data_IF_896478334173
#
_entry.id   IF_896478334173
#
_cell.length_a   1.000
_cell.length_b   1.000
_cell.length_c   1.000
_cell.angle_alpha   90.00
_cell.angle_beta   90.00
_cell.angle_gamma   90.00
#
_symmetry.space_group_name_H-M   'P 1'
#
loop_
_entity.id
_entity.type
_entity.pdbx_description
1 polymer ?
#
# COMPACT_ATOMS: atom_id res chain seq x y z
N UNK A 1 19.08 -9.41 3.49
CA UNK A 1 17.98 -9.27 2.46
C UNK A 1 17.45 -10.74 3.35
N UNK A 2 16.33 -10.69 4.15
CA UNK A 2 15.64 -12.17 4.40
C UNK A 2 14.19 -11.91 3.28
N UNK A 3 14.78 -13.28 2.52
CA UNK A 3 13.50 -13.65 2.07
C UNK A 3 11.96 -14.49 2.92
N UNK A 4 11.25 -14.20 3.16
CA UNK A 4 10.19 -14.51 3.95
C UNK A 4 8.92 -15.43 3.02
N UNK A 5 9.48 -15.73 2.21
CA UNK A 5 8.63 -17.05 1.41
C UNK A 5 9.37 -18.21 1.66
N UNK A 6 8.53 -18.96 2.75
CA UNK A 6 8.18 -19.97 3.35
C UNK A 6 7.61 -20.73 2.16
N UNK A 7 8.49 -21.15 1.35
CA UNK A 7 7.98 -22.39 -0.12
C UNK A 7 7.23 -23.46 1.17
N UNK A 8 5.42 -23.60 0.85
CA UNK A 8 5.01 -24.68 1.33
C UNK A 8 5.56 -25.26 0.33
N UNK A 9 6.22 -26.42 1.34
CA UNK A 9 6.56 -27.73 0.76
C UNK A 9 5.68 -28.70 0.73
N UNK A 10 5.52 -28.80 -0.86
CA UNK A 10 4.27 -29.19 -1.67
C UNK A 10 3.98 -31.12 -0.35
N UNK A 11 4.50 -31.10 0.40
CA UNK A 11 3.58 -32.30 2.01
C UNK A 11 3.15 -31.87 2.61
N UNK A 12 1.93 -32.06 2.80
CA UNK A 12 1.09 -32.41 3.53
C UNK A 12 -0.41 -30.59 3.61
N UNK A 13 -1.25 -30.74 2.69
CA UNK A 13 -2.31 -30.12 3.09
C UNK A 13 -2.37 -30.28 4.74
N UNK A 14 -2.91 -29.32 5.22
CA UNK A 14 -2.88 -29.26 6.60
C UNK A 14 -4.66 -29.28 6.35
N UNK A 15 -4.89 -30.37 7.38
CA UNK A 15 -6.22 -31.07 7.29
C UNK A 15 -7.63 -29.81 7.95
N UNK A 16 -6.93 -28.82 8.52
CA UNK A 16 -7.79 -27.88 8.75
C UNK A 16 -8.67 -27.31 6.80
N UNK A 17 -7.58 -27.07 6.02
CA UNK A 17 -8.16 -26.68 4.65
C UNK A 17 -8.87 -27.53 3.44
N UNK A 18 -9.07 -28.75 3.81
CA UNK A 18 -9.85 -29.49 3.43
C UNK A 18 -11.10 -29.96 3.96
N UNK A 19 -12.07 -29.15 2.97
CA UNK A 19 -13.66 -28.45 3.30
C UNK A 19 -14.06 -30.57 3.38
N UNK A 20 -14.91 -31.23 4.50
CA UNK A 20 -15.98 -32.13 4.67
C UNK A 20 -17.50 -31.71 4.13
N UNK A 21 -17.85 -32.58 2.84
CA UNK A 21 -19.08 -31.98 3.00
C UNK A 21 -19.96 -32.06 4.28
N UNK A 22 -21.10 -30.91 3.90
CA UNK A 22 -22.05 -31.33 5.46
C UNK A 22 -21.08 -31.49 7.08
N UNK A 23 -19.69 -31.21 6.96
CA UNK A 23 -18.98 -30.56 8.16
C UNK A 23 -19.41 -29.30 8.53
N UNK A 24 -19.30 -28.70 10.23
CA UNK A 24 -19.44 -28.04 10.61
C UNK A 24 -17.83 -27.22 10.72
N UNK A 25 -17.15 -26.51 9.73
CA UNK A 25 -15.57 -26.56 9.97
C UNK A 25 -16.35 -24.78 8.93
N UNK A 26 -16.99 -24.25 9.20
CA UNK A 26 -17.43 -22.76 8.90
C UNK A 26 -17.31 -22.45 7.44
N UNK A 27 -17.06 -23.56 6.71
CA UNK A 27 -16.94 -23.14 5.00
C UNK A 27 -18.39 -23.28 5.31
N UNK A 28 -19.33 -22.61 3.99
CA UNK A 28 -20.47 -22.82 3.28
C UNK A 28 -20.57 -22.18 2.15
N UNK A 29 -21.25 -22.77 1.07
CA UNK A 29 -21.69 -22.49 -0.14
C UNK A 29 -22.86 -21.79 -0.01
N UNK A 30 -22.59 -20.70 -1.37
CA UNK A 30 -24.22 -20.12 -1.17
C UNK A 30 -24.09 -19.29 -2.75
N UNK A 31 -25.36 -18.76 -3.14
CA UNK A 31 -25.47 -18.35 -4.67
C UNK A 31 -24.79 -17.11 -4.72
N UNK A 32 -24.05 -16.62 -6.17
CA UNK A 32 -23.41 -15.95 -6.39
C UNK A 32 -24.33 -14.33 -6.27
N UNK A 33 -25.52 -14.59 -6.18
CA UNK A 33 -26.38 -13.42 -6.22
C UNK A 33 -26.61 -13.16 -4.63
N UNK A 34 -26.70 -14.01 -3.58
CA UNK A 34 -26.43 -13.85 -2.19
C UNK A 34 -25.11 -13.35 -1.72
N UNK A 35 -23.99 -14.10 -2.59
CA UNK A 35 -22.60 -13.36 -2.13
C UNK A 35 -22.65 -11.74 -2.57
N UNK A 36 -23.09 -11.06 -3.68
CA UNK A 36 -23.16 -10.20 -4.41
C UNK A 36 -23.79 -9.11 -3.73
N UNK A 37 -24.65 -9.54 -3.21
CA UNK A 37 -26.08 -9.38 -2.02
C UNK A 37 -25.28 -8.61 -0.56
N UNK A 38 -24.51 -9.59 0.16
CA UNK A 38 -24.55 -9.73 1.61
C UNK A 38 -23.14 -8.75 1.69
N UNK A 39 -22.17 -9.66 0.48
CA UNK A 39 -20.72 -9.37 0.68
C UNK A 39 -20.43 -7.94 0.20
N UNK A 40 -19.79 -6.83 0.47
CA UNK A 40 -19.37 -5.58 0.34
C UNK A 40 -17.99 -5.69 -0.58
N UNK A 41 -16.88 -6.27 -0.02
CA UNK A 41 -15.52 -5.87 0.14
C UNK A 41 -15.26 -7.30 -0.45
N UNK A 42 -14.21 -7.86 -1.44
CA UNK A 42 -13.47 -8.86 -2.03
C UNK A 42 -12.01 -8.81 -1.30
N UNK A 43 -11.47 -9.19 -0.90
CA UNK A 43 -9.89 -8.85 -0.83
C UNK A 43 -8.97 -10.31 -1.70
N UNK A 44 -8.79 -9.89 -3.12
CA UNK A 44 -7.84 -10.79 -3.69
C UNK A 44 -6.52 -11.00 -3.47
N UNK A 45 -5.60 -11.43 -2.82
CA UNK A 45 -4.06 -11.74 -3.08
C UNK A 45 -3.59 -12.17 -4.52
N UNK A 46 -2.86 -11.09 -5.26
CA UNK A 46 -2.28 -11.47 -6.24
C UNK A 46 -0.76 -12.17 -6.08
N UNK A 47 -0.35 -12.75 -6.09
CA UNK A 47 1.11 -13.16 -6.14
C UNK A 47 1.87 -11.79 -7.53
N UNK A 48 2.67 -10.90 -7.03
CA UNK A 48 3.67 -9.94 -8.44
C UNK A 48 4.01 -10.82 -9.51
N UNK A 49 3.81 -10.59 -10.63
CA UNK A 49 4.72 -11.62 -11.69
C UNK A 49 6.03 -11.69 -11.23
N UNK A 50 6.63 -12.42 -11.72
CA UNK A 50 8.59 -12.46 -11.88
C UNK A 50 9.36 -11.65 -12.23
N UNK A 51 8.79 -10.55 -13.10
CA UNK A 51 9.16 -9.45 -13.48
C UNK A 51 9.08 -8.05 -13.16
N UNK A 52 8.42 -8.21 -11.74
CA UNK A 52 8.27 -6.85 -11.30
C UNK A 52 9.24 -7.22 -9.80
N UNK A 53 9.96 -6.24 -9.49
CA UNK A 53 11.26 -6.06 -8.37
C UNK A 53 10.53 -4.90 -7.44
N UNK A 54 10.13 -4.83 -6.43
CA UNK A 54 9.84 -4.57 -4.85
C UNK A 54 10.45 -3.82 -3.88
N UNK A 55 10.21 -3.00 -3.40
CA UNK A 55 11.07 -2.63 -2.29
C UNK A 55 9.86 -1.85 -1.31
N UNK A 56 9.97 -2.35 -0.27
CA UNK A 56 9.49 -2.05 1.29
C UNK A 56 10.13 -1.44 1.74
N UNK A 57 9.41 -0.11 2.48
CA UNK A 57 9.80 0.46 3.57
C UNK A 57 9.00 0.45 4.52
N UNK A 58 9.67 0.38 6.56
CA UNK A 58 8.57 0.43 6.97
C UNK A 58 9.11 1.75 8.02
N UNK A 59 8.08 2.77 8.55
CA UNK A 59 8.61 3.49 9.30
C UNK A 59 7.34 4.11 10.41
N UNK A 60 8.11 5.02 11.08
CA UNK A 60 6.91 5.48 11.85
C UNK A 60 6.71 7.41 11.97
N UNK A 61 5.78 8.14 11.88
CA UNK A 61 5.54 9.13 11.54
C UNK A 61 5.17 10.22 13.44
N UNK A 62 6.23 10.47 13.54
CA UNK A 62 6.54 11.16 14.33
C UNK A 62 7.74 11.84 15.00
N UNK A 63 6.95 13.42 14.40
CA UNK A 63 6.16 14.21 14.65
C UNK A 63 5.77 13.73 13.05
N UNK A 64 4.34 13.46 12.50
CA UNK A 64 3.78 13.79 11.41
C UNK A 64 3.62 15.07 10.71
N UNK A 65 3.93 15.88 9.71
CA UNK A 65 3.78 17.62 9.29
C UNK A 65 2.48 17.56 8.55
N UNK A 66 1.89 16.53 8.01
CA UNK A 66 0.69 16.64 7.41
C UNK A 66 0.57 16.44 5.64
N UNK A 67 -0.58 16.11 5.14
CA UNK A 67 -0.05 16.42 3.91
C UNK A 67 0.09 17.71 3.22
N UNK A 68 0.22 17.64 1.64
CA UNK A 68 0.78 18.53 0.59
C UNK A 68 -0.40 19.87 0.35
N UNK A 69 -0.01 20.84 0.68
CA UNK A 69 -0.62 21.83 1.16
C UNK A 69 -0.07 23.38 0.54
N UNK A 70 -0.72 23.77 -0.18
CA UNK A 70 -0.28 25.07 -0.89
C UNK A 70 0.47 26.44 -0.02
N UNK A 71 -0.21 26.74 1.38
CA UNK A 71 0.08 27.73 2.34
C UNK A 71 1.27 27.12 3.41
N UNK A 72 1.27 25.41 3.52
CA UNK A 72 2.06 24.55 4.41
C UNK A 72 3.34 24.34 3.85
N UNK A 73 4.13 24.84 4.04
CA UNK A 73 5.31 23.65 3.36
C UNK A 73 5.49 22.58 4.32
N UNK A 74 5.50 22.55 5.52
CA UNK A 74 6.20 21.54 6.37
C UNK A 74 6.06 20.42 6.07
N UNK A 75 4.99 19.74 5.72
CA UNK A 75 4.82 18.46 5.03
C UNK A 75 6.09 18.20 4.32
N UNK A 76 7.20 19.26 3.31
CA UNK A 76 8.05 18.26 2.84
C UNK A 76 8.80 17.71 4.18
N UNK A 77 9.05 18.03 5.14
CA UNK A 77 9.89 17.78 6.13
C UNK A 77 9.42 16.22 6.62
N UNK A 78 7.95 15.46 6.18
CA UNK A 78 8.17 14.25 6.34
C UNK A 78 9.02 13.12 5.71
N UNK A 79 9.31 11.74 5.84
CA UNK A 79 9.80 11.44 4.96
C UNK A 79 9.31 10.91 3.74
N UNK A 80 11.02 11.54 3.37
CA UNK A 80 11.18 11.37 1.48
C UNK A 80 11.73 9.78 1.31
N UNK A 81 10.72 9.18 0.37
CA UNK A 81 11.65 8.20 -1.02
C UNK A 81 12.27 8.39 -1.49
N UNK A 82 13.25 8.17 -1.84
CA UNK A 82 13.93 9.41 -3.33
C UNK A 82 14.60 8.37 -4.10
N UNK A 83 13.95 7.62 -5.44
CA UNK A 83 14.42 6.77 -6.24
C UNK A 83 14.86 7.28 -7.68
N UNK A 84 15.45 6.76 -8.70
CA UNK A 84 15.91 6.94 -9.44
C UNK A 84 15.55 6.00 -10.85
N UNK A 85 15.11 6.61 -11.97
CA UNK A 85 14.49 6.04 -13.31
C UNK A 85 15.92 6.02 -13.89
N UNK A 86 16.85 4.94 -14.13
CA UNK A 86 18.07 4.94 -15.24
C UNK A 86 17.85 4.49 -16.34
N UNK A 87 16.60 3.31 -16.42
CA UNK A 87 16.55 3.09 -18.27
C UNK A 87 15.62 3.88 -19.16
N UNK A 88 16.47 3.63 -20.65
CA UNK A 88 15.56 4.41 -21.28
C UNK A 88 14.38 4.18 -21.56
N UNK A 89 13.70 3.40 -20.90
CA UNK A 89 12.50 3.06 -20.98
C UNK A 89 11.45 3.90 -20.34
N UNK A 90 10.32 4.15 -20.21
CA UNK A 90 8.89 4.38 -19.30
C UNK A 90 9.19 2.92 -18.19
N UNK A 91 8.76 3.11 -17.19
CA UNK A 91 8.43 2.04 -16.17
C UNK A 91 7.54 2.25 -15.45
N UNK A 92 6.50 0.93 -15.21
CA UNK A 92 5.39 1.33 -14.51
C UNK A 92 5.65 1.02 -13.27
N UNK A 93 5.00 1.93 -12.39
CA UNK A 93 5.45 1.69 -10.94
C UNK A 93 4.10 1.60 -10.35
N UNK A 94 3.93 0.78 -9.05
CA UNK A 94 2.83 0.48 -8.37
C UNK A 94 3.43 0.83 -6.83
N UNK A 95 3.06 1.84 -6.56
CA UNK A 95 2.88 2.63 -5.03
C UNK A 95 1.96 2.22 -3.91
N UNK A 96 2.27 1.38 -2.54
CA UNK A 96 1.04 1.18 -1.99
C UNK A 96 1.54 1.68 -0.73
N UNK A 97 0.81 2.56 -0.14
CA UNK A 97 1.04 3.02 1.22
C UNK A 97 -0.23 2.79 2.44
N UNK A 98 0.50 1.63 3.21
CA UNK A 98 -0.35 1.39 4.46
C UNK A 98 0.22 1.57 5.68
N UNK A 99 -0.80 1.61 6.74
CA UNK A 99 -0.97 1.82 7.94
C UNK A 99 -1.39 0.86 8.41
N UNK A 100 -0.56 1.09 9.60
CA UNK A 100 -0.86 -0.71 11.01
C UNK A 100 -2.05 -0.66 11.13
N UNK A 101 -2.61 -2.41 11.20
CA UNK A 101 -4.08 -1.96 11.36
C UNK A 101 -4.64 -1.89 12.50
N UNK A 102 -5.60 -1.43 12.89
CA UNK A 102 -6.08 -0.49 14.43
C UNK A 102 -6.39 -1.12 15.05
N UNK A 103 -6.97 -2.55 14.68
CA UNK A 103 -7.20 -3.62 15.84
C UNK A 103 -5.82 -4.00 16.30
N UNK A 104 -4.56 -3.70 16.32
CA UNK A 104 -3.74 -4.52 16.68
C UNK A 104 -2.86 -3.36 17.50
N UNK A 105 -3.58 -2.16 17.58
CA UNK A 105 -2.97 -0.92 17.96
C UNK A 105 -3.34 -0.69 19.20
N UNK A 106 -5.13 -1.13 19.16
CA UNK A 106 -5.46 -0.92 20.72
C UNK A 106 -6.56 -1.75 21.30
N UNK A 107 -6.43 -2.18 22.63
CA UNK A 107 -7.01 -3.09 23.84
C UNK A 107 -8.56 -3.22 23.46
N UNK A 108 -9.18 -2.16 22.38
CA UNK A 108 -10.54 -1.96 22.05
C UNK A 108 -11.50 -2.43 21.27
N UNK A 109 -12.75 -3.19 21.83
CA UNK A 109 -13.72 -3.39 20.87
C UNK A 109 -14.18 -2.99 19.78
N UNK A 110 -14.68 -3.90 18.87
CA UNK A 110 -15.40 -3.39 17.31
C UNK A 110 -16.77 -2.23 18.13
N UNK A 111 -16.98 -1.02 17.19
CA UNK A 111 -16.03 -1.06 15.27
C UNK A 111 -14.92 0.13 15.35
N UNK A 112 -14.22 -0.54 14.74
CA UNK A 112 -13.20 -0.16 14.55
C UNK A 112 -12.86 1.24 13.88
N UNK A 113 -13.97 1.49 12.96
CA UNK A 113 -14.20 2.47 11.28
C UNK A 113 -13.57 4.23 12.28
N UNK A 114 -13.44 4.64 13.55
CA UNK A 114 -13.32 5.61 13.58
C UNK A 114 -12.05 5.67 14.27
N UNK A 115 -11.06 4.88 13.98
CA UNK A 115 -9.43 5.61 14.07
C UNK A 115 -8.36 5.44 12.71
N UNK A 116 -8.77 5.22 11.60
CA UNK A 116 -8.04 5.03 10.27
C UNK A 116 -7.48 6.25 10.28
N UNK A 117 -6.50 6.64 10.19
CA UNK A 117 -5.58 7.95 9.54
C UNK A 117 -6.10 8.28 8.24
N UNK A 118 -6.34 9.30 8.24
CA UNK A 118 -6.11 9.83 6.30
C UNK A 118 -4.64 9.59 5.74
N UNK A 119 -4.26 8.59 5.23
CA UNK A 119 -3.05 8.92 4.14
C UNK A 119 -3.18 8.79 2.99
N UNK A 120 -2.32 9.33 2.53
CA UNK A 120 -2.02 10.04 0.87
C UNK A 120 -0.33 10.03 0.45
N UNK A 121 -0.53 10.06 -0.15
CA UNK A 121 1.33 10.44 -0.79
C UNK A 121 1.59 11.13 -2.46
N UNK A 122 2.29 12.09 -2.45
CA UNK A 122 2.77 12.47 -3.66
C UNK A 122 4.01 11.88 -4.15
N UNK A 123 4.34 12.47 -5.75
CA UNK A 123 5.23 11.55 -6.25
C UNK A 123 5.73 13.11 -6.72
N UNK A 124 7.03 13.31 -6.51
CA UNK A 124 7.51 14.92 -7.52
C UNK A 124 8.96 14.03 -8.23
N UNK A 125 8.97 15.05 -9.14
CA UNK A 125 10.10 14.70 -9.67
C UNK A 125 11.13 15.51 -9.33
N UNK A 126 12.66 15.19 -9.29
CA UNK A 126 13.58 15.93 -8.18
C UNK A 126 15.27 16.23 -9.33
N UNK A 127 15.41 17.55 -9.25
CA UNK A 127 16.79 17.61 -9.71
C UNK A 127 17.43 16.21 -10.11
N UNK A 128 18.46 16.26 -10.57
CA UNK A 128 19.36 14.83 -10.67
C UNK A 128 20.50 14.75 -9.50
N UNK A 129 20.72 16.56 -9.46
CA UNK A 129 21.58 16.96 -8.10
C UNK A 129 21.39 17.33 -6.79
N UNK A 130 19.40 17.16 -6.60
CA UNK A 130 19.08 16.96 -5.08
C UNK A 130 19.14 16.08 -4.84
N UNK A 131 19.48 15.80 -3.75
CA UNK A 131 19.06 14.24 -2.67
C UNK A 131 17.49 14.12 -2.28
N UNK A 132 17.42 14.98 -2.14
CA UNK A 132 15.72 15.48 -1.52
C UNK A 132 15.19 16.56 -2.42
N UNK A 133 13.69 16.08 -1.79
CA UNK A 133 12.84 17.76 -1.84
C UNK A 133 13.13 18.37 -1.59
N UNK A 134 13.87 19.75 -1.51
CA UNK A 134 14.18 21.16 -0.77
C UNK A 134 12.75 22.36 -0.77
N UNK A 135 12.32 21.77 -1.99
CA UNK A 135 11.31 23.27 -2.29
C UNK A 135 10.33 22.42 -3.27
N UNK A 136 9.10 22.54 -3.03
CA UNK A 136 7.84 22.38 -3.74
C UNK A 136 6.98 23.46 -5.05
N UNK A 137 6.98 22.88 -6.23
CA UNK A 137 6.77 23.75 -7.11
C UNK A 137 5.77 22.78 -7.80
N UNK A 138 4.02 23.03 -7.98
CA UNK A 138 3.46 22.15 -8.57
C UNK A 138 3.58 21.32 -9.81
N UNK A 139 4.54 22.10 -10.37
CA UNK A 139 5.29 21.42 -11.69
C UNK A 139 6.20 20.55 -11.99
N UNK A 140 6.54 20.17 -10.39
CA UNK A 140 7.40 19.06 -9.76
C UNK A 140 6.60 17.88 -9.67
N UNK A 141 4.98 18.04 -9.25
CA UNK A 141 3.91 16.92 -9.07
C UNK A 141 3.88 16.11 -10.18
N UNK A 142 4.03 14.85 -10.14
CA UNK A 142 4.26 13.83 -11.35
C UNK A 142 2.59 12.99 -11.03
N UNK A 143 2.39 12.84 -9.93
CA UNK A 143 1.30 11.91 -9.34
C UNK A 143 1.01 12.06 -7.89
N UNK A 144 -0.30 11.96 -8.27
CA UNK A 144 -0.89 12.30 -6.49
C UNK A 144 -2.26 11.54 -5.93
N UNK A 145 -2.20 11.10 -4.71
CA UNK A 145 -2.69 10.14 -4.29
C UNK A 145 -3.54 10.98 -2.82
N UNK A 146 -4.56 11.30 -3.44
CA UNK A 146 -5.58 12.04 -1.96
C UNK A 146 -5.72 11.48 -0.66
N UNK A 147 -5.51 12.18 0.45
CA UNK A 147 -6.09 11.51 1.48
C UNK A 147 -6.84 10.36 2.06
N UNK A 148 -7.03 9.75 2.37
CA UNK A 148 -8.42 8.74 2.03
C UNK A 148 -8.12 7.66 3.75
N UNK A 149 -9.16 7.84 4.43
CA UNK A 149 -9.28 7.06 5.81
C UNK A 149 -9.44 5.54 5.35
N UNK A 150 -8.18 5.05 4.86
CA UNK A 150 -8.13 3.86 4.36
C UNK A 150 -6.95 2.66 4.91
N UNK A 151 -7.28 1.53 5.12
CA UNK A 151 -5.82 0.90 6.07
C UNK A 151 -4.75 0.79 4.67
N UNK A 152 -5.20 0.75 3.70
CA UNK A 152 -3.88 0.69 2.62
C UNK A 152 -4.35 1.71 1.34
N UNK A 153 -3.89 2.51 0.84
CA UNK A 153 -4.02 3.30 -0.45
C UNK A 153 -2.81 2.92 -1.67
N UNK A 154 -3.50 2.75 -2.85
CA UNK A 154 -2.27 2.53 -3.71
C UNK A 154 -2.33 3.29 -4.91
N UNK A 155 -1.34 3.87 -5.56
CA UNK A 155 -1.25 4.53 -6.65
C UNK A 155 -0.73 3.83 -7.93
N UNK A 156 -0.79 4.01 -9.37
CA UNK A 156 0.17 3.42 -10.49
C UNK A 156 0.57 4.39 -11.77
N UNK A 157 1.41 4.58 -11.60
CA UNK A 157 1.97 5.66 -12.66
C UNK A 157 3.20 4.97 -13.01
N UNK A 158 3.02 5.64 -14.14
CA UNK A 158 4.13 5.06 -15.27
C UNK A 158 5.28 6.33 -15.37
N UNK A 159 6.38 6.23 -15.32
CA UNK A 159 7.80 7.26 -14.69
C UNK A 159 8.73 6.95 -16.14
N UNK A 160 9.20 8.33 -16.12
CA UNK A 160 10.14 8.29 -17.24
C UNK A 160 12.05 8.51 -16.74
N UNK A 161 12.56 8.40 -17.64
CA UNK A 161 13.66 8.78 -16.77
C UNK A 161 13.87 10.07 -16.08
N UNK A 162 13.97 9.78 -14.83
CA UNK A 162 14.74 11.03 -13.74
C UNK A 162 14.63 10.19 -12.29
N UNK A 163 14.78 11.28 -11.05
CA UNK A 163 15.16 11.45 -10.26
C UNK A 163 13.81 11.54 -9.31
N UNK A 164 12.73 10.65 -8.82
CA UNK A 164 11.78 11.32 -8.00
C UNK A 164 12.09 11.13 -6.41
#
# INVERSE_FOLDING_TARGET
MKSYFKSLSANKDNKRYVHEWYSDDGIFCMRAEDFAYYFNTIYVVRDFPDNFEGVRYSHSWDPSFGYPHKKNVDWIKNKQYVFKVNDQKQIDFTFLLQQKDPRFISSNSPPYHSKLLKIGFIICKIAGTEDKLVFYHESKEVYRRDPLAKRFIHGQVTLSIGKY
#
